data_IF_571657050677
#
_entry.id   IF_571657050677
#
_cell.length_a   1.000
_cell.length_b   1.000
_cell.length_c   1.000
_cell.angle_alpha   90.00
_cell.angle_beta   90.00
_cell.angle_gamma   90.00
#
_symmetry.space_group_name_H-M   'P 1'
#
loop_
_entity.id
_entity.type
_entity.pdbx_description
1 polymer ?
#
# COMPACT_ATOMS: atom_id res chain seq x y z
N UNK A 1 22.71 -9.44 0.52
CA UNK A 1 21.75 -10.52 0.32
C UNK A 1 20.46 -10.03 0.09
N UNK A 2 20.24 -10.34 -1.18
CA UNK A 2 19.06 -9.71 -2.37
C UNK A 2 18.02 -10.65 -1.70
N UNK A 3 16.81 -9.95 -0.43
CA UNK A 3 15.79 -10.12 -0.23
C UNK A 3 15.21 -9.80 -1.51
N UNK A 4 15.13 -10.69 -2.17
CA UNK A 4 13.55 -10.82 -2.98
C UNK A 4 12.26 -10.37 -2.29
N UNK A 5 11.88 -8.85 -1.91
CA UNK A 5 10.28 -8.89 -1.24
C UNK A 5 9.56 -9.42 -2.33
N UNK A 6 9.92 -11.03 -2.43
CA UNK A 6 8.10 -11.68 -2.49
C UNK A 6 7.21 -11.01 -1.99
N UNK A 7 6.06 -10.21 -2.87
CA UNK A 7 5.17 -9.99 -2.43
C UNK A 7 3.87 -11.01 -1.55
N UNK A 8 4.25 -10.99 -0.26
CA UNK A 8 3.99 -12.34 0.49
C UNK A 8 2.54 -12.70 0.06
N UNK A 9 1.83 -12.73 -0.42
CA UNK A 9 0.41 -13.07 -0.31
C UNK A 9 0.04 -13.51 1.33
N UNK A 10 -0.64 -12.88 1.53
CA UNK A 10 -1.77 -13.12 3.32
C UNK A 10 -3.04 -13.29 3.03
N UNK A 11 -3.43 -14.46 3.28
CA UNK A 11 -4.68 -14.57 2.87
C UNK A 11 -5.87 -13.81 4.19
N UNK A 12 -6.42 -12.91 3.50
CA UNK A 12 -7.33 -12.47 4.56
C UNK A 12 -8.46 -12.38 4.70
N UNK A 13 -9.24 -13.01 6.03
CA UNK A 13 -10.10 -12.65 5.47
C UNK A 13 -11.38 -11.78 6.13
N UNK A 14 -12.47 -11.58 5.21
CA UNK A 14 -12.86 -10.30 4.77
C UNK A 14 -14.70 -10.74 5.75
N UNK A 15 -15.37 -10.07 6.10
CA UNK A 15 -16.60 -10.04 6.34
C UNK A 15 -17.72 -9.47 5.53
N UNK A 16 -18.76 -10.12 5.19
CA UNK A 16 -19.92 -9.22 4.61
C UNK A 16 -21.27 -9.59 4.84
N UNK A 17 -22.44 -9.01 4.67
CA UNK A 17 -23.59 -10.03 4.75
C UNK A 17 -23.54 -10.49 4.22
N UNK A 18 -24.77 -12.14 4.18
CA UNK A 18 -25.06 -12.64 3.39
C UNK A 18 -26.03 -13.07 2.71
N UNK A 19 -26.98 -11.66 3.29
CA UNK A 19 -28.06 -11.03 2.07
C UNK A 19 -28.43 -9.89 3.17
N UNK A 20 -29.54 -9.53 2.80
CA UNK A 20 -30.37 -8.23 3.29
C UNK A 20 -30.74 -9.04 4.67
N UNK A 21 -30.50 -7.98 5.63
CA UNK A 21 -30.84 -8.39 7.00
C UNK A 21 -31.86 -7.87 7.35
N UNK A 22 -33.68 -8.76 7.32
CA UNK A 22 -34.46 -8.03 8.09
C UNK A 22 -34.61 -7.62 9.17
N UNK A 23 -35.12 -6.88 9.57
CA UNK A 23 -35.03 -6.00 11.24
C UNK A 23 -36.18 -7.00 12.32
N UNK A 24 -36.63 -7.64 11.67
CA UNK A 24 -37.15 -8.97 12.95
C UNK A 24 -36.26 -10.29 12.85
N UNK A 25 -35.07 -10.21 11.83
CA UNK A 25 -34.41 -11.32 12.40
C UNK A 25 -33.02 -10.24 13.61
N UNK A 26 -32.97 -9.06 13.45
CA UNK A 26 -32.24 -8.44 13.95
C UNK A 26 -32.84 -8.20 15.98
N UNK A 27 -34.11 -7.96 15.95
CA UNK A 27 -34.99 -8.20 16.54
C UNK A 27 -35.50 -9.45 17.68
N UNK A 28 -34.99 -10.30 17.11
CA UNK A 28 -35.12 -11.93 17.80
C UNK A 28 -33.88 -12.17 18.47
N UNK A 29 -32.60 -12.00 17.32
CA UNK A 29 -31.22 -11.88 18.27
C UNK A 29 -31.56 -11.23 19.10
N UNK A 30 -31.63 -9.54 19.38
CA UNK A 30 -31.54 -9.10 20.36
C UNK A 30 -31.72 -9.15 21.74
N UNK A 31 -32.81 -10.11 21.82
CA UNK A 31 -33.69 -10.91 22.53
C UNK A 31 -33.07 -11.92 23.22
N UNK A 32 -32.51 -12.87 22.55
CA UNK A 32 -31.57 -13.85 22.95
C UNK A 32 -30.13 -14.34 22.56
N UNK A 33 -29.37 -13.12 22.03
CA UNK A 33 -28.20 -12.79 21.85
C UNK A 33 -27.81 -11.77 21.56
N UNK A 34 -27.24 -10.64 22.99
CA UNK A 34 -27.43 -8.81 21.91
C UNK A 34 -26.20 -9.39 21.39
N UNK A 35 -25.12 -9.87 21.80
CA UNK A 35 -23.76 -9.83 21.43
C UNK A 35 -23.98 -10.28 19.85
N UNK A 36 -24.62 -11.19 19.27
CA UNK A 36 -24.76 -11.58 17.94
C UNK A 36 -25.42 -10.47 17.26
N UNK A 37 -26.63 -9.45 17.91
CA UNK A 37 -27.36 -8.78 17.50
C UNK A 37 -26.45 -7.59 16.94
N UNK A 38 -25.41 -6.89 18.09
CA UNK A 38 -24.44 -5.95 17.62
C UNK A 38 -23.55 -6.29 16.68
N UNK A 39 -22.94 -7.16 16.59
CA UNK A 39 -22.54 -7.50 15.64
C UNK A 39 -22.95 -7.84 14.12
N UNK A 40 -24.19 -8.43 14.11
CA UNK A 40 -24.59 -8.25 13.02
C UNK A 40 -25.22 -7.43 12.44
N UNK A 41 -25.21 -6.33 13.32
CA UNK A 41 -25.68 -4.76 12.71
C UNK A 41 -24.69 -4.15 12.15
N UNK A 42 -23.63 -4.06 13.06
CA UNK A 42 -22.17 -3.51 12.32
C UNK A 42 -21.54 -4.30 11.21
N UNK A 43 -22.19 -5.40 10.85
CA UNK A 43 -22.44 -6.14 9.90
C UNK A 43 -23.06 -5.83 8.93
N UNK A 44 -24.52 -5.15 9.24
CA UNK A 44 -25.44 -4.72 8.01
C UNK A 44 -24.94 -3.44 7.62
N UNK A 45 -24.23 -2.55 8.27
CA UNK A 45 -24.02 -1.32 8.03
C UNK A 45 -22.63 -1.53 7.03
N UNK A 46 -22.58 -2.31 6.79
CA UNK A 46 -20.85 -2.00 5.54
C UNK A 46 -21.34 -2.36 4.19
N UNK A 47 -21.10 -1.07 3.85
CA UNK A 47 -21.66 -0.67 2.20
C UNK A 47 -20.77 -1.30 1.73
N UNK A 48 -19.53 -2.31 1.97
CA UNK A 48 -18.18 -2.88 1.23
C UNK A 48 -17.93 -4.00 2.19
N UNK A 49 -17.41 -5.39 1.96
CA UNK A 49 -16.82 -5.93 2.54
C UNK A 49 -15.29 -5.49 3.68
N UNK A 50 -15.82 -5.85 5.16
CA UNK A 50 -13.97 -5.30 5.75
C UNK A 50 -13.35 -6.60 6.11
N UNK A 51 -12.38 -6.15 6.14
CA UNK A 51 -12.10 -7.29 7.36
C UNK A 51 -12.45 -7.77 8.50
N UNK A 52 -12.07 -9.23 8.61
CA UNK A 52 -13.02 -9.45 9.83
C UNK A 52 -12.46 -9.73 11.25
N UNK A 53 -11.19 -9.01 11.10
CA UNK A 53 -10.15 -8.96 12.11
C UNK A 53 -10.45 -7.29 12.33
N UNK A 54 -10.86 -6.36 11.98
CA UNK A 54 -10.46 -4.96 12.63
C UNK A 54 -12.22 -4.70 12.94
N UNK A 55 -13.49 -5.36 11.83
CA UNK A 55 -14.38 -5.30 12.66
C UNK A 55 -14.70 -5.70 14.22
N UNK A 56 -14.12 -6.97 14.19
CA UNK A 56 -14.02 -7.69 15.56
C UNK A 56 -13.09 -6.65 17.01
N UNK A 57 -12.08 -5.85 16.49
CA UNK A 57 -11.54 -5.13 16.72
C UNK A 57 -12.15 -3.71 17.71
N UNK A 58 -13.10 -3.34 16.48
CA UNK A 58 -13.91 -2.26 16.70
C UNK A 58 -15.15 -2.73 17.42
N UNK A 59 -15.99 -3.16 17.59
CA UNK A 59 -17.13 -4.18 18.29
C UNK A 59 -16.60 -4.64 19.43
N UNK A 60 -15.06 -5.10 19.61
CA UNK A 60 -14.58 -5.95 21.16
C UNK A 60 -15.44 -6.86 20.97
N UNK A 61 -15.69 -7.79 20.00
CA UNK A 61 -16.25 -8.86 20.06
C UNK A 61 -15.42 -10.13 19.39
N UNK A 62 -15.83 -11.17 19.79
CA UNK A 62 -14.42 -12.50 19.16
C UNK A 62 -15.17 -13.01 17.98
N UNK A 63 -14.58 -14.32 17.47
CA UNK A 63 -14.22 -15.23 16.57
C UNK A 63 -16.06 -15.78 16.73
N UNK A 64 -15.81 -15.94 18.04
CA UNK A 64 -16.95 -17.26 18.46
C UNK A 64 -18.16 -16.43 17.47
N UNK A 65 -18.98 -15.52 18.50
CA UNK A 65 -19.51 -14.53 17.57
C UNK A 65 -20.17 -14.58 16.31
N UNK A 66 -18.62 -14.03 15.70
CA UNK A 66 -18.65 -14.35 14.28
C UNK A 66 -19.09 -15.55 13.52
N UNK A 67 -17.98 -16.49 13.91
CA UNK A 67 -18.52 -17.89 13.41
C UNK A 67 -20.18 -18.61 13.67
N UNK A 68 -20.37 -18.07 14.83
CA UNK A 68 -22.28 -18.29 14.91
C UNK A 68 -23.28 -17.73 13.88
N UNK A 69 -22.45 -16.30 13.95
CA UNK A 69 -23.93 -15.43 12.50
C UNK A 69 -23.31 -16.55 11.26
N UNK A 70 -22.03 -16.84 10.84
CA UNK A 70 -21.74 -17.12 9.27
C UNK A 70 -22.26 -18.39 9.35
N UNK A 71 -22.42 -19.14 10.54
CA UNK A 71 -23.33 -20.64 10.44
C UNK A 71 -24.75 -20.92 10.78
N UNK A 72 -25.18 -19.54 10.61
CA UNK A 72 -26.42 -18.71 10.78
C UNK A 72 -27.07 -18.59 9.30
N UNK A 73 -25.67 -18.37 8.37
CA UNK A 73 -26.05 -17.55 7.15
C UNK A 73 -26.70 -16.28 7.20
N UNK A 74 -26.16 -15.40 8.40
CA UNK A 74 -26.48 -13.61 8.34
C UNK A 74 -25.33 -13.35 8.24
N UNK A 75 -23.92 -13.82 8.04
CA UNK A 75 -22.81 -13.03 7.34
C UNK A 75 -21.76 -14.43 6.50
N UNK A 76 -21.50 -13.35 5.88
CA UNK A 76 -20.24 -14.31 4.88
C UNK A 76 -18.91 -14.09 4.96
N UNK A 77 -18.25 -15.03 4.68
CA UNK A 77 -16.50 -14.83 4.75
C UNK A 77 -15.82 -15.48 3.68
N UNK A 78 -15.45 -14.34 3.23
CA UNK A 78 -14.28 -14.80 2.03
C UNK A 78 -12.56 -14.52 1.94
N UNK A 79 -12.12 -15.43 1.68
CA UNK A 79 -10.29 -15.47 1.81
C UNK A 79 -10.18 -14.10 0.34
N UNK A 80 -9.61 -13.45 0.75
CA UNK A 80 -9.66 -12.49 -0.16
C UNK A 80 -7.92 -12.56 -0.32
N UNK A 81 -7.29 -12.01 -1.57
CA UNK A 81 -5.83 -12.25 -1.77
C UNK A 81 -5.58 -10.57 -1.29
N UNK A 82 -4.56 -10.28 -0.29
CA UNK A 82 -4.89 -8.65 -0.15
C UNK A 82 -3.18 -8.49 -0.37
N UNK A 83 -3.06 -7.67 -1.46
CA UNK A 83 -1.32 -7.25 -1.45
C UNK A 83 -0.79 -6.62 -0.44
N UNK A 84 0.18 -7.46 0.05
CA UNK A 84 1.09 -6.32 0.80
C UNK A 84 1.78 -5.20 -0.24
N UNK A 85 1.07 -4.00 0.40
CA UNK A 85 1.67 -2.88 0.11
C UNK A 85 2.53 -2.63 1.30
N UNK A 86 3.42 -2.42 1.64
CA UNK A 86 4.16 -1.97 3.31
C UNK A 86 4.29 -0.80 3.55
N UNK A 87 3.94 0.24 2.34
CA UNK A 87 3.25 1.33 2.24
C UNK A 87 2.31 2.21 2.05
N UNK A 88 1.23 0.94 2.25
CA UNK A 88 -0.26 1.52 1.44
C UNK A 88 -0.71 2.38 1.80
N UNK A 89 -0.37 2.28 3.06
CA UNK A 89 -0.98 3.71 4.64
C UNK A 89 0.13 5.01 4.12
N UNK A 90 1.26 4.99 3.97
CA UNK A 90 2.17 5.94 3.55
C UNK A 90 1.55 7.12 2.35
N UNK A 91 1.15 8.33 2.81
CA UNK A 91 0.77 9.11 2.28
C UNK A 91 1.96 9.97 1.68
N UNK A 92 2.78 9.51 0.66
CA UNK A 92 3.93 10.11 0.15
C UNK A 92 3.26 11.50 -0.40
N UNK A 93 3.58 12.59 0.43
CA UNK A 93 3.29 13.91 -0.55
C UNK A 93 4.47 14.47 -1.69
N UNK A 94 3.96 13.71 -2.48
CA UNK A 94 5.10 14.10 -3.85
C UNK A 94 5.60 15.57 -3.52
N UNK A 95 7.01 15.64 -3.16
CA UNK A 95 7.51 17.01 -3.31
C UNK A 95 7.70 17.29 -4.78
N UNK A 96 7.63 18.61 -4.71
CA UNK A 96 7.88 19.42 -5.81
C UNK A 96 9.39 19.00 -6.10
N UNK A 97 9.48 19.37 -7.36
CA UNK A 97 11.34 18.82 -7.97
C UNK A 97 12.03 20.08 -7.47
N UNK A 98 12.79 19.91 -6.97
CA UNK A 98 14.04 21.47 -6.66
C UNK A 98 14.56 21.71 -7.71
N UNK A 99 14.56 23.51 -7.93
CA UNK A 99 15.22 24.06 -8.87
C UNK A 99 16.49 23.41 -9.20
N UNK A 100 16.99 23.26 -10.16
CA UNK A 100 18.46 22.56 -10.30
C UNK A 100 19.40 23.80 -10.67
N UNK A 101 20.26 24.26 -10.54
CA UNK A 101 21.38 24.60 -10.96
C UNK A 101 21.77 24.77 -12.10
N UNK A 102 22.50 25.50 -13.03
CA UNK A 102 23.33 25.18 -14.22
C UNK A 102 23.58 23.64 -14.64
N UNK A 103 25.08 23.70 -13.45
CA UNK A 103 25.47 22.14 -13.73
C UNK A 103 24.60 20.74 -13.37
N UNK A 104 23.81 20.81 -12.17
CA UNK A 104 22.90 19.85 -12.27
C UNK A 104 21.97 19.97 -13.40
N UNK A 105 21.21 20.65 -14.40
CA UNK A 105 20.45 20.87 -15.50
C UNK A 105 21.45 20.16 -16.49
N UNK A 106 22.99 20.54 -16.59
CA UNK A 106 23.36 20.31 -17.85
C UNK A 106 23.48 18.31 -17.41
N UNK A 107 23.95 18.35 -16.12
CA UNK A 107 23.72 16.80 -15.88
C UNK A 107 23.06 15.58 -16.14
N UNK A 108 21.35 16.40 -15.72
CA UNK A 108 20.45 15.69 -15.88
C UNK A 108 20.10 15.50 -17.15
N UNK A 109 20.31 16.82 -18.07
CA UNK A 109 20.02 16.52 -19.67
C UNK A 109 20.60 15.52 -20.17
N UNK A 110 22.65 14.93 -19.92
CA UNK A 110 22.83 13.67 -20.60
C UNK A 110 22.29 12.76 -19.87
N UNK A 111 21.99 12.65 -18.43
CA UNK A 111 21.26 11.55 -18.47
C UNK A 111 19.90 11.34 -19.26
N UNK A 112 19.37 12.25 -19.31
CA UNK A 112 17.90 12.02 -19.88
C UNK A 112 17.98 11.91 -21.30
N UNK A 113 19.15 12.56 -22.35
CA UNK A 113 19.65 11.91 -23.76
C UNK A 113 19.59 10.65 -24.12
N UNK A 114 20.54 10.00 -22.68
CA UNK A 114 20.59 8.80 -22.75
C UNK A 114 19.98 7.81 -22.37
N UNK A 115 18.38 8.55 -21.85
CA UNK A 115 17.51 7.58 -21.96
C UNK A 115 16.43 7.65 -23.57
N UNK A 116 16.21 8.76 -23.96
CA UNK A 116 15.65 8.70 -25.25
C UNK A 116 16.54 8.13 -26.48
N UNK A 117 17.72 7.27 -26.68
CA UNK A 117 18.70 6.76 -27.15
C UNK A 117 19.28 5.40 -26.74
N UNK A 118 18.64 4.55 -26.34
CA UNK A 118 19.16 3.46 -24.69
C UNK A 118 20.01 3.00 -25.89
N UNK A 119 19.44 2.54 -27.24
CA UNK A 119 21.00 1.24 -28.13
C UNK A 119 22.20 2.30 -27.79
N UNK A 120 22.33 3.83 -27.44
CA UNK A 120 23.67 4.35 -27.67
C UNK A 120 24.02 4.70 -26.02
N UNK A 121 22.81 4.22 -25.40
CA UNK A 121 23.20 4.70 -23.80
C UNK A 121 24.66 3.88 -23.06
N UNK A 122 25.12 4.89 -22.34
CA UNK A 122 26.63 4.25 -22.02
C UNK A 122 26.61 4.37 -20.96
N UNK A 123 26.99 4.09 -19.55
CA UNK A 123 27.13 3.83 -18.19
C UNK A 123 27.50 5.48 -17.93
N UNK A 124 27.21 6.15 -16.74
CA UNK A 124 27.11 7.48 -16.35
C UNK A 124 27.56 7.53 -15.21
N UNK A 125 28.84 8.33 -14.75
CA UNK A 125 29.19 8.73 -13.67
C UNK A 125 29.40 10.35 -13.46
N UNK A 126 28.25 9.81 -12.41
CA UNK A 126 28.05 11.54 -11.99
C UNK A 126 29.25 11.75 -10.71
N UNK A 127 30.10 12.61 -11.25
CA UNK A 127 30.87 12.97 -9.89
C UNK A 127 30.63 14.14 -9.72
N UNK A 128 30.77 14.50 -7.90
CA UNK A 128 30.30 15.01 -7.13
C UNK A 128 30.57 15.34 -5.63
N UNK A 129 30.92 15.82 -4.56
CA UNK A 129 31.28 15.91 -3.60
C UNK A 129 30.16 15.73 -2.51
N UNK A 130 30.00 15.17 -1.49
CA UNK A 130 28.44 15.49 -0.34
C UNK A 130 28.28 16.55 -0.62
N UNK A 131 26.65 16.67 -0.08
CA UNK A 131 26.20 17.85 -0.11
C UNK A 131 25.73 18.83 -1.74
N UNK A 132 26.78 18.19 -2.87
CA UNK A 132 26.59 18.39 -4.28
C UNK A 132 24.89 18.40 -4.97
N UNK A 133 24.04 18.02 -3.99
CA UNK A 133 22.80 17.81 -5.21
C UNK A 133 23.09 16.23 -5.81
N UNK A 134 23.95 15.46 -5.72
CA UNK A 134 23.76 14.21 -6.29
C UNK A 134 21.80 13.72 -6.52
N UNK A 135 21.64 13.32 -5.17
CA UNK A 135 20.57 12.74 -4.70
C UNK A 135 19.32 13.87 -5.61
N UNK A 136 19.70 14.60 -5.95
CA UNK A 136 18.30 15.17 -6.71
C UNK A 136 18.40 15.14 -8.14
N UNK A 137 19.63 14.79 -8.60
CA UNK A 137 19.61 14.42 -9.99
C UNK A 137 19.34 12.74 -10.36
N UNK A 138 19.42 12.19 -9.44
CA UNK A 138 18.75 10.68 -9.42
C UNK A 138 17.05 10.54 -9.51
N UNK A 139 17.10 11.14 -8.57
CA UNK A 139 15.17 11.85 -8.50
C UNK A 139 14.52 11.98 -9.60
N UNK A 140 15.33 13.23 -10.28
CA UNK A 140 14.82 13.61 -11.42
C UNK A 140 14.97 12.78 -12.35
N UNK A 141 16.05 12.06 -12.53
CA UNK A 141 16.29 11.31 -13.92
C UNK A 141 15.30 10.01 -13.56
N UNK A 142 14.90 9.08 -12.78
CA UNK A 142 14.07 8.37 -11.80
C UNK A 142 12.43 8.78 -12.39
N UNK A 143 12.31 10.02 -12.02
CA UNK A 143 10.50 10.45 -12.64
C UNK A 143 10.93 10.90 -13.81
N UNK A 144 11.99 10.97 -14.56
CA UNK A 144 11.84 10.91 -16.40
C UNK A 144 11.92 9.44 -17.11
N UNK A 145 12.17 8.12 -16.17
CA UNK A 145 12.09 7.02 -16.33
C UNK A 145 11.00 6.85 -16.37
N UNK A 146 9.82 7.39 -15.27
CA UNK A 146 8.69 6.95 -14.77
C UNK A 146 7.61 7.54 -15.80
N UNK A 147 7.96 9.20 -16.07
CA UNK A 147 6.78 9.22 -17.09
C UNK A 147 6.98 8.83 -18.85
N UNK A 148 7.63 8.27 -18.63
CA UNK A 148 7.47 7.16 -19.80
C UNK A 148 7.03 6.13 -20.19
N UNK A 149 6.56 5.44 -18.73
CA UNK A 149 6.00 4.09 -18.83
C UNK A 149 6.81 3.48 -17.73
N UNK A 150 8.05 3.48 -17.95
CA UNK A 150 9.34 2.80 -17.61
C UNK A 150 9.79 2.40 -15.95
N UNK A 151 10.52 1.18 -15.79
CA UNK A 151 10.95 1.24 -14.20
C UNK A 151 12.21 1.46 -14.12
N UNK A 152 12.92 2.26 -12.44
CA UNK A 152 13.81 2.28 -12.20
C UNK A 152 14.12 1.69 -11.22
N UNK A 153 15.29 1.54 -10.58
CA UNK A 153 16.03 0.63 -9.71
C UNK A 153 17.16 1.18 -8.95
N UNK A 154 17.00 2.23 -7.86
CA UNK A 154 18.12 2.62 -7.24
C UNK A 154 18.99 1.55 -6.43
N UNK A 155 20.06 1.15 -5.87
CA UNK A 155 20.69 0.97 -5.16
C UNK A 155 21.56 1.90 -4.35
N UNK A 156 20.80 1.44 -2.56
CA UNK A 156 21.87 2.18 -1.89
C UNK A 156 22.52 1.44 -0.94
N UNK A 157 23.94 1.59 -0.42
CA UNK A 157 25.01 0.92 0.31
C UNK A 157 23.91 0.26 1.89
N UNK A 158 24.30 -0.96 2.20
CA UNK A 158 23.66 -1.11 3.13
C UNK A 158 23.60 -0.79 4.55
N UNK A 159 24.30 0.21 4.50
CA UNK A 159 24.82 0.89 6.09
C UNK A 159 24.12 2.29 5.95
N UNK A 160 24.11 2.92 5.19
CA UNK A 160 23.44 4.47 5.02
C UNK A 160 22.00 4.79 4.60
N UNK A 161 21.40 5.27 5.47
CA UNK A 161 20.23 5.92 4.90
C UNK A 161 18.81 5.51 4.82
N UNK A 162 18.33 4.16 5.06
CA UNK A 162 16.99 3.74 5.42
C UNK A 162 15.84 4.69 5.12
N UNK A 163 15.81 5.72 6.37
CA UNK A 163 14.87 6.14 6.44
C UNK A 163 14.82 7.59 5.35
N UNK A 164 15.94 8.74 5.44
CA UNK A 164 16.22 9.69 4.01
C UNK A 164 16.14 9.40 3.04
N UNK A 165 15.83 8.75 2.30
CA UNK A 165 15.46 7.95 1.04
C UNK A 165 14.41 8.04 0.86
N UNK A 166 13.67 6.86 1.97
CA UNK A 166 12.14 6.75 1.17
C UNK A 166 11.49 7.64 2.04
N UNK A 167 11.54 8.63 2.61
CA UNK A 167 10.39 9.72 2.82
C UNK A 167 10.98 10.68 1.85
N UNK A 168 11.59 10.88 0.35
CA UNK A 168 11.63 11.65 -0.85
C UNK A 168 10.87 11.42 -1.78
#
# INVERSE_FOLDING_TARGET
VIRRAEVGWKKQLFVQPARKIDSDVLEKLRKRAPRQAELLEAIARLESPMRAAQLLRQTSLDNQTLRALVKRGLAELREEAVVRDPHGDEQFIATSNLVLNEEQTRALKEVVLALDSPENARPILLHGVTGSGKTEIYLQAIRAVLDRGRTAIVLVPEISLTPQTVER
#
